data_IF_866182583288
#
_entry.id   IF_866182583288
#
_cell.length_a   1.000
_cell.length_b   1.000
_cell.length_c   1.000
_cell.angle_alpha   90.00
_cell.angle_beta   90.00
_cell.angle_gamma   90.00
#
_symmetry.space_group_name_H-M   'P 1'
#
loop_
_entity.id
_entity.type
_entity.pdbx_description
1 polymer ?
#
# COMPACT_ATOMS: atom_id res chain seq x y z
N UNK A 1 20.76 -29.33 6.55
CA UNK A 1 20.35 -28.32 6.13
C UNK A 1 19.31 -28.16 5.08
N UNK A 2 18.16 -26.92 6.24
CA UNK A 2 16.91 -27.07 4.90
C UNK A 2 17.17 -27.24 3.55
N UNK A 3 16.03 -27.70 3.19
CA UNK A 3 15.86 -27.13 1.39
C UNK A 3 14.22 -26.30 0.97
N UNK A 4 14.91 -25.34 0.44
CA UNK A 4 14.12 -23.90 -0.15
C UNK A 4 12.92 -24.43 -0.90
N UNK A 5 11.84 -24.27 -0.77
CA UNK A 5 10.88 -24.55 -1.64
C UNK A 5 10.17 -23.66 -1.91
N UNK A 6 9.96 -22.25 -1.40
CA UNK A 6 9.24 -21.02 -2.13
C UNK A 6 10.10 -20.00 -1.77
N UNK A 7 10.17 -18.62 -2.75
CA UNK A 7 10.31 -17.50 -2.79
C UNK A 7 8.67 -16.77 -2.54
N UNK A 8 8.91 -15.60 -1.52
CA UNK A 8 8.15 -14.83 -1.13
C UNK A 8 8.31 -13.05 -1.63
N UNK A 9 7.74 -12.63 -2.39
CA UNK A 9 7.30 -11.26 -2.75
C UNK A 9 6.53 -10.15 -2.20
N UNK A 10 6.25 -9.11 -1.84
CA UNK A 10 5.30 -8.03 -1.53
C UNK A 10 5.03 -7.14 -2.83
N UNK A 11 3.86 -6.83 -3.23
CA UNK A 11 3.44 -6.05 -4.08
C UNK A 11 2.31 -5.36 -4.06
N UNK A 12 1.92 -4.22 -3.57
CA UNK A 12 3.34 -3.15 -3.58
C UNK A 12 3.87 -2.98 -2.01
N UNK A 13 4.93 -3.30 -1.76
CA UNK A 13 6.21 -3.70 -0.82
C UNK A 13 6.02 -2.23 0.57
N UNK A 14 5.52 -2.48 1.35
CA UNK A 14 4.82 -1.55 2.48
C UNK A 14 6.10 -0.53 3.20
N UNK A 15 7.07 -1.08 3.72
CA UNK A 15 8.29 -0.94 4.15
C UNK A 15 9.13 0.67 2.47
N UNK A 16 9.15 0.19 2.27
CA UNK A 16 9.09 1.12 0.82
C UNK A 16 8.79 2.07 0.56
N UNK A 17 7.68 2.54 0.83
CA UNK A 17 6.22 3.30 1.22
C UNK A 17 5.59 3.34 -0.12
N UNK A 18 4.80 2.29 -0.12
CA UNK A 18 4.02 1.31 -1.29
C UNK A 18 4.78 0.89 -2.70
N UNK A 19 5.99 0.88 -2.84
CA UNK A 19 7.08 0.53 -3.94
C UNK A 19 6.17 -0.01 -4.39
N UNK A 20 5.54 -0.20 -6.13
CA UNK A 20 5.68 -1.62 -7.03
C UNK A 20 7.01 -1.83 -7.25
N UNK A 21 6.83 -3.16 -7.43
CA UNK A 21 7.73 -4.16 -8.07
C UNK A 21 7.76 -4.00 -9.51
N UNK A 22 8.96 -3.74 -10.59
CA UNK A 22 9.35 -3.85 -11.57
C UNK A 22 8.53 -5.49 -12.42
N UNK A 23 8.19 -5.13 -13.50
CA UNK A 23 7.92 -6.07 -14.22
C UNK A 23 9.02 -7.00 -14.46
N UNK A 24 9.50 -6.30 -15.20
CA UNK A 24 11.11 -7.36 -15.40
C UNK A 24 12.03 -8.27 -13.98
N UNK A 25 11.67 -7.38 -12.95
CA UNK A 25 12.11 -8.11 -11.97
C UNK A 25 11.50 -9.52 -11.21
N UNK A 26 9.94 -8.94 -11.10
CA UNK A 26 8.76 -10.00 -11.09
C UNK A 26 9.14 -11.39 -12.12
N UNK A 27 9.33 -10.86 -13.33
CA UNK A 27 9.63 -11.72 -14.59
C UNK A 27 10.97 -12.91 -13.81
N UNK A 28 12.04 -12.10 -13.72
CA UNK A 28 13.30 -12.24 -13.31
C UNK A 28 13.56 -13.70 -12.36
N UNK A 29 12.32 -12.92 -10.91
CA UNK A 29 12.24 -13.89 -10.22
C UNK A 29 11.66 -15.42 -10.46
N UNK A 30 10.19 -15.31 -11.31
CA UNK A 30 9.60 -16.50 -11.96
C UNK A 30 10.32 -17.26 -12.21
N UNK A 31 11.82 -16.55 -13.29
CA UNK A 31 12.04 -18.04 -13.90
C UNK A 31 13.39 -18.33 -12.79
N UNK A 32 13.95 -17.65 -12.08
CA UNK A 32 14.38 -18.15 -11.13
C UNK A 32 14.30 -19.40 -10.80
N UNK A 33 12.88 -18.87 -10.13
CA UNK A 33 12.36 -19.75 -9.59
C UNK A 33 11.52 -21.34 -10.19
N UNK A 34 11.55 -21.31 -11.06
CA UNK A 34 11.49 -22.37 -12.44
C UNK A 34 12.69 -23.23 -12.76
N UNK A 35 13.75 -22.46 -12.77
CA UNK A 35 14.81 -23.38 -12.89
C UNK A 35 15.32 -23.83 -11.89
N UNK A 36 14.90 -23.53 -10.54
CA UNK A 36 15.23 -24.32 -8.92
C UNK A 36 14.09 -25.14 -8.73
N UNK A 37 13.15 -25.25 -9.20
CA UNK A 37 11.64 -26.21 -8.89
C UNK A 37 11.29 -25.31 -7.52
N UNK A 38 11.48 -24.13 -7.84
CA UNK A 38 10.90 -23.33 -6.31
C UNK A 38 9.51 -22.78 -6.69
N UNK A 39 8.76 -22.53 -5.97
CA UNK A 39 7.49 -22.03 -5.80
C UNK A 39 7.48 -20.44 -5.27
N UNK A 40 6.60 -19.15 -6.01
CA UNK A 40 6.47 -17.80 -5.73
C UNK A 40 4.94 -17.71 -5.84
N UNK A 41 5.23 -17.28 -4.07
CA UNK A 41 4.01 -16.89 -3.29
C UNK A 41 4.18 -15.02 -3.45
N UNK A 42 2.94 -14.25 -3.71
CA UNK A 42 3.08 -13.15 -4.02
C UNK A 42 1.91 -12.40 -2.58
N UNK A 43 2.64 -11.87 -1.98
CA UNK A 43 1.77 -11.06 -0.74
C UNK A 43 1.69 -9.61 -1.49
N UNK A 44 0.11 -9.79 -2.01
CA UNK A 44 -0.26 -9.45 -3.10
C UNK A 44 -1.43 -8.54 -2.43
N UNK A 45 -1.22 -8.00 -1.04
CA UNK A 45 -2.21 -6.95 -0.30
C UNK A 45 -2.92 -5.49 -0.91
N UNK A 46 -2.11 -5.02 -1.73
CA UNK A 46 -2.36 -3.91 -2.56
C UNK A 46 -1.55 -4.16 -4.22
N UNK A 47 -2.06 -5.13 -4.58
CA UNK A 47 -1.88 -5.91 -6.01
C UNK A 47 -2.39 -4.68 -6.83
N UNK A 48 -3.55 -4.06 -6.74
CA UNK A 48 -4.30 -3.26 -7.32
C UNK A 48 -3.54 -1.61 -7.48
N UNK A 49 -3.02 -1.67 -6.13
CA UNK A 49 -1.92 -0.36 -6.05
C UNK A 49 -0.96 -0.87 -7.20
N UNK A 50 -0.53 -2.41 -7.51
CA UNK A 50 0.62 -2.57 -8.09
C UNK A 50 0.60 -2.34 -9.74
N UNK A 51 -0.66 -3.10 -9.75
CA UNK A 51 -1.58 -3.08 -11.09
C UNK A 51 -1.37 -1.54 -11.76
N UNK A 52 -2.19 -0.60 -11.06
CA UNK A 52 -1.95 0.68 -11.54
C UNK A 52 -0.99 1.28 -11.50
N UNK A 53 0.44 1.27 -10.90
CA UNK A 53 1.75 1.75 -10.62
C UNK A 53 2.19 1.12 -12.00
N UNK A 54 2.44 0.27 -12.61
CA UNK A 54 2.62 -0.08 -13.12
C UNK A 54 1.42 -0.21 -14.76
N UNK A 55 0.73 0.41 -14.65
CA UNK A 55 -0.07 0.44 -16.02
C UNK A 55 -0.22 -0.91 -16.83
N UNK A 56 -0.84 -1.98 -15.90
CA UNK A 56 -0.81 -3.38 -16.35
C UNK A 56 -2.03 -3.68 -15.49
N UNK A 57 -2.62 -4.89 -15.91
CA UNK A 57 -3.82 -5.85 -14.74
C UNK A 57 -3.42 -6.50 -13.96
N UNK A 58 -4.39 -6.71 -12.64
CA UNK A 58 -3.81 -7.54 -11.75
C UNK A 58 -3.74 -8.96 -12.25
N UNK A 59 -4.39 -9.36 -13.68
CA UNK A 59 -4.06 -10.95 -13.83
C UNK A 59 -2.26 -10.91 -14.10
N UNK A 60 -2.34 -9.60 -14.80
CA UNK A 60 -0.73 -9.87 -15.67
C UNK A 60 0.39 -9.77 -14.47
N UNK A 61 0.02 -8.98 -13.56
CA UNK A 61 0.90 -9.30 -12.31
C UNK A 61 0.74 -10.53 -11.42
N UNK A 62 -0.21 -10.99 -11.41
CA UNK A 62 -0.80 -12.42 -10.93
C UNK A 62 0.45 -13.23 -11.12
N UNK A 63 0.21 -13.71 -12.51
CA UNK A 63 1.07 -14.19 -13.42
C UNK A 63 2.33 -14.78 -13.29
N UNK A 64 3.09 -14.17 -12.62
CA UNK A 64 4.56 -13.77 -12.18
C UNK A 64 4.40 -14.81 -10.33
N UNK A 65 3.53 -15.20 -10.16
CA UNK A 65 3.61 -15.68 -8.53
C UNK A 65 2.54 -17.33 -9.06
N UNK A 66 2.89 -18.13 -8.41
CA UNK A 66 2.40 -19.60 -8.19
C UNK A 66 1.48 -19.35 -7.51
N UNK A 67 1.00 -18.60 -6.50
CA UNK A 67 -0.24 -18.17 -5.38
C UNK A 67 -0.42 -16.53 -4.97
N UNK A 68 -1.18 -16.31 -4.77
CA UNK A 68 -1.16 -14.95 -4.27
C UNK A 68 -2.44 -14.32 -3.89
N UNK A 69 -1.75 -13.72 -2.34
CA UNK A 69 -2.89 -12.68 -1.32
C UNK A 69 -3.31 -12.06 -1.56
N UNK A 70 -4.64 -11.54 -1.72
CA UNK A 70 -4.96 -10.05 -1.64
C UNK A 70 -5.67 -10.13 -0.86
N UNK A 71 -5.72 -8.39 -0.13
CA UNK A 71 -6.84 -7.63 0.48
C UNK A 71 -7.72 -6.79 0.47
N UNK A 72 -9.48 -6.93 0.83
CA UNK A 72 -10.31 -6.47 0.14
C UNK A 72 -10.05 -5.22 1.47
N UNK A 73 -10.13 -5.28 2.61
CA UNK A 73 -9.99 -4.48 3.42
C UNK A 73 -8.98 -3.26 4.17
N UNK A 74 -8.47 -2.72 2.44
CA UNK A 74 -7.74 -1.89 2.56
C UNK A 74 -7.89 -0.60 1.55
N UNK A 75 -7.25 -0.11 1.17
CA UNK A 75 -8.10 0.66 -0.25
C UNK A 75 -9.23 0.38 -1.07
N UNK A 76 -9.37 -0.96 -1.15
CA UNK A 76 -11.20 -1.73 -1.84
C UNK A 76 -11.85 -0.88 -0.57
N UNK A 77 -12.25 -1.14 0.65
CA UNK A 77 -13.01 -0.33 1.68
C UNK A 77 -13.98 -1.30 1.67
N UNK A 78 -13.66 -3.21 1.76
CA UNK A 78 -14.43 -3.59 2.38
C UNK A 78 -14.09 -3.51 4.05
N UNK A 79 -15.28 -4.24 4.59
CA UNK A 79 -14.78 -3.58 6.32
C UNK A 79 -13.71 -5.18 6.67
N UNK A 80 -13.69 -6.48 6.22
CA UNK A 80 -13.19 -7.52 6.55
C UNK A 80 -12.70 -7.96 5.37
N UNK A 81 -11.80 -8.95 5.24
CA UNK A 81 -11.60 -10.08 4.22
C UNK A 81 -10.44 -9.78 2.98
N UNK A 82 -9.70 -11.30 2.94
CA UNK A 82 -8.26 -11.45 2.16
C UNK A 82 -9.01 -12.79 1.57
N UNK A 83 -8.02 -12.52 0.03
CA UNK A 83 -8.46 -13.95 -0.78
C UNK A 83 -7.46 -14.45 -0.94
N UNK A 84 -7.29 -15.74 -1.07
CA UNK A 84 -5.91 -16.65 -1.51
C UNK A 84 -6.54 -17.02 -2.90
N UNK A 85 -5.26 -16.90 -3.76
CA UNK A 85 -5.74 -17.42 -5.03
C UNK A 85 -4.02 -18.34 -5.36
N UNK A 86 -4.46 -19.37 -6.80
CA UNK A 86 -4.26 -20.40 -6.91
C UNK A 86 -4.67 -21.49 -7.34
N UNK A 87 -3.53 -22.71 -7.47
CA UNK A 87 -4.02 -23.74 -8.22
C UNK A 87 -5.02 -24.28 -7.44
N UNK A 88 -5.97 -25.30 -7.54
CA UNK A 88 -7.09 -26.45 -7.22
C UNK A 88 -6.31 -26.43 -5.89
N UNK A 89 -5.47 -27.70 -6.28
CA UNK A 89 -4.81 -28.69 -5.47
C UNK A 89 -4.44 -27.78 -4.17
N UNK A 90 -3.64 -26.75 -4.39
CA UNK A 90 -3.65 -25.76 -3.31
C UNK A 90 -4.62 -25.12 -2.35
N UNK A 91 -5.32 -24.59 -3.23
CA UNK A 91 -6.75 -24.04 -2.30
C UNK A 91 -7.25 -24.92 -1.54
N UNK A 92 -6.98 -26.09 -2.17
CA UNK A 92 -7.91 -27.38 -1.17
C UNK A 92 -7.27 -27.52 0.32
N UNK A 93 -5.73 -27.61 0.03
CA UNK A 93 -5.19 -27.98 1.25
C UNK A 93 -5.35 -26.43 2.02
N UNK A 94 -4.99 -25.22 1.39
CA UNK A 94 -5.20 -24.28 2.26
C UNK A 94 -6.65 -23.85 2.97
N UNK A 95 -7.85 -24.62 2.42
CA UNK A 95 -9.21 -24.37 2.96
C UNK A 95 -9.18 -24.99 4.14
N UNK A 96 -8.37 -26.60 4.09
CA UNK A 96 -8.25 -27.38 5.49
C UNK A 96 -7.20 -26.39 6.69
N UNK A 97 -6.16 -25.81 5.92
CA UNK A 97 -5.37 -24.46 6.78
C UNK A 97 -6.39 -23.96 7.22
N UNK A 98 -7.01 -23.18 6.54
CA UNK A 98 -8.03 -21.99 7.34
C UNK A 98 -8.86 -22.57 8.24
N UNK A 99 -9.25 -23.63 8.45
CA UNK A 99 -10.47 -24.65 9.03
C UNK A 99 -9.71 -24.94 10.48
N UNK A 100 -8.01 -25.61 10.31
CA UNK A 100 -7.41 -25.43 11.54
C UNK A 100 -7.39 -23.76 12.28
N UNK A 101 -6.98 -22.83 11.61
CA UNK A 101 -6.79 -21.55 12.19
C UNK A 101 -7.93 -20.81 12.37
N UNK A 102 -9.29 -21.79 12.50
CA UNK A 102 -10.03 -21.02 12.80
C UNK A 102 -11.17 -19.54 11.82
N UNK A 103 -10.78 -19.87 10.56
CA UNK A 103 -11.18 -18.74 9.48
C UNK A 103 -12.04 -19.36 8.54
N UNK A 104 -13.11 -20.78 9.30
CA UNK A 104 -14.19 -21.32 8.61
C UNK A 104 -15.59 -20.95 8.79
N UNK A 105 -15.57 -19.64 8.84
CA UNK A 105 -16.73 -18.49 9.27
C UNK A 105 -18.09 -19.23 8.76
N UNK A 106 -19.17 -18.71 9.09
CA UNK A 106 -20.83 -19.50 8.90
C UNK A 106 -20.95 -18.85 7.75
N UNK A 107 -21.79 -17.62 8.86
CA UNK A 107 -22.48 -16.89 7.58
C UNK A 107 -21.56 -15.51 6.93
N UNK A 108 -20.48 -15.85 6.40
CA UNK A 108 -19.63 -14.89 5.69
C UNK A 108 -20.27 -14.66 4.89
N UNK A 109 -21.17 -14.99 4.05
CA UNK A 109 -21.67 -13.91 2.58
C UNK A 109 -21.69 -12.50 2.69
N UNK A 110 -22.25 -12.02 3.86
CA UNK A 110 -22.69 -10.65 4.45
C UNK A 110 -21.18 -9.83 4.04
N UNK A 111 -20.49 -10.38 4.48
CA UNK A 111 -18.74 -9.61 4.57
C UNK A 111 -18.11 -10.23 3.09
N UNK A 112 -18.42 -11.64 2.32
CA UNK A 112 -18.06 -11.70 0.82
C UNK A 112 -18.97 -10.55 0.00
N UNK A 113 -20.12 -10.02 0.02
CA UNK A 113 -20.89 -9.00 -0.76
C UNK A 113 -20.16 -7.58 -0.55
N UNK A 114 -19.60 -7.49 0.73
CA UNK A 114 -18.90 -5.85 1.09
C UNK A 114 -17.99 -5.72 0.11
N UNK A 115 -17.20 -7.10 0.13
CA UNK A 115 -15.41 -7.47 -0.78
C UNK A 115 -16.20 -7.81 -2.24
N UNK A 116 -17.63 -8.03 -2.74
CA UNK A 116 -17.71 -7.70 -4.44
C UNK A 116 -17.89 -6.72 -4.32
N UNK A 117 -18.72 -5.48 -4.19
CA UNK A 117 -19.03 -4.30 -4.15
C UNK A 117 -17.48 -3.53 -4.43
N UNK A 118 -16.81 -4.22 -3.63
CA UNK A 118 -15.36 -3.18 -3.40
C UNK A 118 -14.64 -3.75 -4.63
N UNK A 119 -14.60 -4.89 -5.40
CA UNK A 119 -13.96 -4.94 -6.64
C UNK A 119 -14.28 -4.19 -7.99
N UNK A 120 -16.03 -4.00 -7.88
CA UNK A 120 -15.98 -3.65 -9.20
C UNK A 120 -15.98 -2.23 -9.04
N UNK A 121 -15.06 -1.51 -8.13
CA UNK A 121 -15.02 -0.37 -8.53
C UNK A 121 -13.37 -0.03 -7.81
N UNK A 122 -12.87 -1.39 -8.01
CA UNK A 122 -11.34 -1.67 -7.27
C UNK A 122 -10.44 -0.31 -8.02
N UNK A 123 -10.40 -0.16 -9.10
CA UNK A 123 -9.47 0.23 -10.05
C UNK A 123 -9.46 2.03 -10.07
N UNK A 124 -10.89 2.16 -10.48
CA UNK A 124 -11.50 3.72 -10.49
C UNK A 124 -10.79 4.11 -8.50
N UNK A 125 -11.10 3.86 -8.08
CA UNK A 125 -10.60 4.15 -6.61
C UNK A 125 -9.63 4.14 -6.34
N UNK A 126 -8.95 3.26 -6.39
CA UNK A 126 -7.14 2.96 -6.38
C UNK A 126 -6.24 3.96 -7.24
N UNK A 127 -6.81 4.23 -8.29
CA UNK A 127 -6.45 5.50 -9.36
C UNK A 127 -6.91 6.76 -8.80
N UNK A 128 -8.08 6.76 -8.17
CA UNK A 128 -7.95 7.98 -7.41
C UNK A 128 -7.45 8.56 -5.86
N UNK A 129 -7.05 7.44 -5.39
CA UNK A 129 -5.89 7.19 -4.36
C UNK A 129 -4.71 8.06 -4.43
N UNK A 130 -4.34 7.57 -5.76
CA UNK A 130 -2.87 7.37 -6.19
C UNK A 130 -3.11 9.18 -6.63
N UNK A 131 -3.92 9.40 -7.56
CA UNK A 131 -4.28 11.19 -7.77
C UNK A 131 -4.01 12.02 -6.92
N UNK A 132 -4.75 11.69 -5.86
CA UNK A 132 -4.60 12.41 -4.22
C UNK A 132 -3.26 12.40 -3.58
N UNK A 133 -2.45 11.18 -3.73
CA UNK A 133 -1.26 11.00 -2.91
C UNK A 133 -0.37 11.43 -3.73
N UNK A 134 -0.21 12.15 -4.84
CA UNK A 134 0.84 12.44 -5.50
C UNK A 134 0.60 13.97 -5.76
N UNK A 135 -0.81 14.69 -5.40
CA UNK A 135 -1.68 15.77 -5.21
C UNK A 135 -1.12 15.88 -3.76
N UNK A 136 -1.21 16.04 -2.92
CA UNK A 136 -0.65 15.94 -1.66
C UNK A 136 0.82 16.25 -1.20
N UNK A 137 1.72 15.43 -2.05
CA UNK A 137 3.00 15.15 -2.30
C UNK A 137 3.31 16.35 -2.51
N UNK A 138 3.13 16.89 -3.53
CA UNK A 138 3.68 17.56 -4.87
C UNK A 138 3.10 19.34 -3.44
N UNK A 139 1.65 19.44 -3.41
CA UNK A 139 1.48 20.58 -2.68
C UNK A 139 2.28 20.89 -1.04
N UNK A 140 2.95 19.99 -0.75
CA UNK A 140 3.31 19.87 0.58
C UNK A 140 4.71 20.29 0.39
N UNK A 141 5.37 20.27 -0.69
CA UNK A 141 6.67 20.30 -1.19
C UNK A 141 6.50 22.10 -2.20
N UNK A 142 5.25 22.28 -2.44
CA UNK A 142 5.10 23.62 -3.07
C UNK A 142 4.97 24.53 -1.64
N UNK A 143 4.14 24.43 -0.67
CA UNK A 143 4.10 24.43 0.71
C UNK A 143 5.59 25.16 1.52
N UNK A 144 6.40 24.06 0.89
CA UNK A 144 7.55 24.09 1.94
C UNK A 144 8.34 25.47 1.46
N UNK A 145 9.23 26.25 2.35
CA UNK A 145 10.15 27.36 2.06
C UNK A 145 11.23 27.07 1.40
N UNK A 146 11.86 27.21 0.43
CA UNK A 146 13.12 26.59 0.04
C UNK A 146 14.09 26.81 1.33
N UNK A 147 14.55 27.50 2.40
CA UNK A 147 15.34 26.94 3.11
C UNK A 147 14.80 25.97 4.10
N UNK A 148 13.71 25.32 3.83
CA UNK A 148 13.29 24.01 4.96
C UNK A 148 13.21 23.61 3.90
N UNK A 149 13.68 23.27 2.86
CA UNK A 149 13.66 22.05 1.99
C UNK A 149 14.61 20.53 2.10
N UNK A 150 15.51 20.86 2.74
CA UNK A 150 16.37 20.11 3.16
C UNK A 150 16.62 19.84 4.79
N UNK A 151 15.09 19.94 5.11
CA UNK A 151 14.73 19.54 6.68
C UNK A 151 13.70 18.92 6.89
N UNK A 152 12.19 19.22 5.24
CA UNK A 152 10.75 18.54 5.63
C UNK A 152 10.69 18.86 3.87
N UNK A 153 10.28 17.52 3.68
CA UNK A 153 9.74 17.09 2.10
C UNK A 153 9.15 15.88 1.75
N UNK A 154 8.20 16.09 1.05
CA UNK A 154 7.14 14.85 0.43
C UNK A 154 7.97 13.93 -0.74
N UNK A 155 8.11 12.53 -0.51
CA UNK A 155 8.97 12.04 -1.56
C UNK A 155 7.59 11.80 -2.50
N UNK A 156 7.73 12.07 -4.04
CA UNK A 156 6.77 12.81 -5.69
C UNK A 156 6.88 11.29 -5.87
N UNK A 157 7.75 10.94 -6.13
CA UNK A 157 8.03 9.42 -7.25
C UNK A 157 7.92 8.28 -6.80
N UNK A 158 7.27 7.46 -7.72
CA UNK A 158 7.59 6.10 -7.50
C UNK A 158 6.63 5.69 -6.14
N UNK A 159 5.29 6.55 -5.87
CA UNK A 159 4.75 6.43 -4.94
C UNK A 159 3.46 5.99 -5.56
N UNK A 160 2.69 4.86 -4.83
CA UNK A 160 1.30 4.45 -4.94
C UNK A 160 0.42 5.42 -3.92
N UNK A 161 -0.49 4.88 -3.40
CA UNK A 161 -1.19 5.55 -1.80
C UNK A 161 -0.75 6.21 -1.11
N UNK A 162 0.64 6.23 -0.73
CA UNK A 162 1.46 6.39 0.48
C UNK A 162 2.37 7.33 0.33
N UNK A 163 1.83 8.52 1.22
CA UNK A 163 2.83 9.38 1.13
C UNK A 163 3.86 10.02 2.13
N UNK A 164 5.34 9.86 2.00
CA UNK A 164 6.48 9.84 3.06
C UNK A 164 6.77 11.19 2.85
N UNK A 165 6.33 12.05 4.36
CA UNK A 165 7.18 13.12 4.24
C UNK A 165 7.88 12.43 5.30
N UNK A 166 9.51 13.52 4.54
CA UNK A 166 10.85 13.29 5.12
C UNK A 166 11.23 14.67 5.96
N UNK A 167 11.62 14.17 7.44
CA UNK A 167 12.04 15.04 8.41
C UNK A 167 13.45 15.22 8.87
N UNK A 168 14.41 16.12 8.69
CA UNK A 168 15.77 15.86 8.87
C UNK A 168 16.05 17.39 9.29
N UNK A 169 16.91 17.86 10.09
CA UNK A 169 18.28 18.78 9.76
C UNK A 169 17.40 19.51 11.30
N UNK A 170 17.02 19.15 12.45
CA UNK A 170 16.46 19.90 13.48
C UNK A 170 14.70 19.46 12.91
N UNK A 171 14.20 19.25 12.59
CA UNK A 171 12.82 18.64 12.28
C UNK A 171 12.69 17.31 12.72
N UNK A 172 12.17 16.97 13.84
CA UNK A 172 11.97 16.02 14.31
C UNK A 172 10.11 14.96 13.76
N UNK A 173 10.01 13.90 13.81
CA UNK A 173 8.79 12.72 12.85
C UNK A 173 7.71 13.74 13.77
N UNK A 174 8.18 13.66 15.38
CA UNK A 174 7.46 13.67 16.83
C UNK A 174 6.57 15.12 16.71
N UNK A 175 7.44 16.16 16.10
CA UNK A 175 6.74 17.82 16.25
C UNK A 175 5.66 17.90 15.41
N UNK A 176 5.79 17.28 13.92
CA UNK A 176 5.08 17.08 12.79
C UNK A 176 3.75 16.21 13.04
N UNK A 177 3.91 15.04 13.96
CA UNK A 177 2.67 13.95 13.68
C UNK A 177 2.02 15.09 14.72
N UNK A 178 2.31 15.51 16.09
CA UNK A 178 2.15 16.00 17.45
C UNK A 178 1.39 17.46 16.60
N UNK A 179 1.77 17.85 15.81
CA UNK A 179 1.07 19.40 15.36
C UNK A 179 -0.23 18.85 14.14
N UNK A 180 0.08 17.70 13.53
CA UNK A 180 -1.12 17.39 12.48
C UNK A 180 -1.97 17.22 14.15
N UNK A 181 -1.84 15.72 14.83
CA UNK A 181 -2.80 15.77 15.90
C UNK A 181 -3.44 16.40 16.67
N UNK A 182 -2.81 17.60 16.92
CA UNK A 182 -3.63 18.97 17.50
C UNK A 182 -4.55 19.63 16.51
N UNK A 183 -4.31 19.11 15.56
CA UNK A 183 -5.41 20.16 14.30
C UNK A 183 -6.16 18.74 13.86
N UNK A 184 -6.36 17.45 14.16
CA UNK A 184 -7.44 16.63 14.07
C UNK A 184 -7.16 15.91 12.64
N UNK A 185 -5.63 15.63 12.03
CA UNK A 185 -5.07 14.99 11.25
C UNK A 185 -4.41 13.99 11.71
N UNK A 186 -4.79 12.74 11.64
CA UNK A 186 -3.77 11.58 12.28
C UNK A 186 -3.06 11.02 10.87
N UNK A 187 -1.71 11.02 11.11
CA UNK A 187 -0.71 10.48 10.46
C UNK A 187 0.08 9.34 11.42
N UNK A 188 1.09 8.72 10.83
CA UNK A 188 1.46 7.82 11.38
C UNK A 188 3.33 8.05 11.35
N UNK A 189 3.99 7.96 12.37
CA UNK A 189 5.51 7.93 12.52
C UNK A 189 5.90 6.46 12.14
N UNK A 190 6.75 7.19 10.89
CA UNK A 190 7.32 5.49 10.23
C UNK A 190 8.35 5.22 10.56
N UNK A 191 9.52 5.54 10.50
CA UNK A 191 10.76 5.56 11.58
C UNK A 191 11.17 6.98 12.05
N UNK A 192 12.39 6.99 12.30
CA UNK A 192 12.58 8.53 13.23
C UNK A 192 12.92 9.28 12.22
N UNK A 193 12.83 9.18 10.95
CA UNK A 193 12.78 10.21 10.15
C UNK A 193 11.87 10.88 9.13
N UNK A 194 10.75 9.54 9.05
CA UNK A 194 9.41 9.64 8.15
C UNK A 194 8.93 9.63 9.20
N UNK A 195 7.25 10.05 8.53
CA UNK A 195 6.27 10.26 8.76
C UNK A 195 5.54 9.33 7.32
N UNK A 196 4.52 8.87 7.70
CA UNK A 196 3.44 8.27 6.68
C UNK A 196 1.57 8.24 6.72
N UNK A 197 1.60 8.78 5.56
CA UNK A 197 -0.07 8.92 5.23
C UNK A 197 -0.07 8.10 4.23
N UNK A 198 -1.47 7.35 4.91
CA UNK A 198 -2.18 6.26 3.71
C UNK A 198 -3.13 6.86 3.00
N UNK A 199 -3.50 7.33 1.48
CA UNK A 199 -4.77 7.77 0.91
C UNK A 199 -5.62 6.61 1.01
N UNK A 200 -6.95 7.12 0.95
CA UNK A 200 -8.40 5.46 0.69
C UNK A 200 -9.25 6.46 0.16
N UNK A 201 -10.20 5.94 0.18
CA UNK A 201 -11.43 6.20 -0.78
C UNK A 201 -12.36 7.49 0.28
N UNK A 202 -12.23 7.39 1.77
CA UNK A 202 -12.24 8.63 2.87
C UNK A 202 -11.41 9.45 2.51
N UNK A 203 -10.81 9.60 1.94
CA UNK A 203 -9.95 11.14 2.17
C UNK A 203 -9.74 11.90 0.62
N UNK A 204 -10.99 12.69 0.52
CA UNK A 204 -11.40 13.96 -0.77
C UNK A 204 -9.90 14.97 -0.05
N UNK A 205 -10.72 15.87 -1.81
CA UNK A 205 -9.52 16.95 -1.97
C UNK A 205 -9.67 18.04 -0.99
N UNK A 206 -10.90 18.59 -0.18
CA UNK A 206 -11.06 19.00 1.04
C UNK A 206 -10.16 18.72 1.82
N UNK A 207 -10.15 17.30 2.22
CA UNK A 207 -9.08 16.92 3.06
C UNK A 207 -7.61 17.22 2.66
N UNK A 208 -7.17 17.36 1.90
CA UNK A 208 -5.84 17.64 1.11
C UNK A 208 -5.72 19.40 1.39
N UNK A 209 -6.53 20.13 1.45
CA UNK A 209 -6.51 20.99 1.33
C UNK A 209 -6.13 21.70 2.55
N UNK A 210 -7.13 20.99 3.33
CA UNK A 210 -6.97 21.43 5.06
C UNK A 210 -5.46 20.67 5.85
N UNK A 211 -5.23 19.39 5.29
CA UNK A 211 -3.89 19.27 5.32
C UNK A 211 -2.61 20.04 5.23
N UNK A 212 -2.79 20.78 3.87
CA UNK A 212 -2.09 21.59 3.09
C UNK A 212 -1.97 23.12 4.33
N UNK A 213 -2.92 23.41 4.45
CA UNK A 213 -2.79 24.65 4.94
C UNK A 213 -2.59 24.28 6.55
N UNK A 214 -2.93 23.35 7.37
CA UNK A 214 -2.56 22.85 8.56
C UNK A 214 -0.92 22.84 8.52
N UNK A 215 -0.10 22.09 7.50
CA UNK A 215 1.26 21.70 7.16
C UNK A 215 1.75 23.70 6.83
N UNK A 216 1.22 24.04 6.53
CA UNK A 216 2.11 25.46 5.89
C UNK A 216 2.08 26.02 7.43
N UNK A 217 1.00 26.09 8.52
CA UNK A 217 1.19 26.72 9.71
C UNK A 217 2.49 26.10 10.90
N UNK A 218 2.77 24.70 10.31
CA UNK A 218 3.96 24.24 10.84
C UNK A 218 5.00 24.92 10.23
N UNK A 219 5.22 24.70 9.15
CA UNK A 219 6.87 25.41 8.68
C UNK A 219 6.73 26.60 8.66
N UNK A 220 5.96 27.53 8.98
CA UNK A 220 5.70 28.78 9.41
C UNK A 220 6.47 29.20 10.94
N UNK A 221 6.34 27.93 11.96
CA UNK A 221 6.97 28.47 12.78
C UNK A 221 8.67 27.54 13.08
N UNK A 222 8.86 26.47 12.12
CA UNK A 222 10.25 26.57 12.02
C UNK A 222 11.18 27.30 11.37
#
# INVERSE_FOLDING_TARGET
MPASKLICIENTHNYTGGKALPIDWMRSVKMLAERRSLKVHMDGARIYNAAISCNTTVKQIASFADTVQMCFSKGLGAPVGSILVGPKAFIDKARHSRKALGGGWRQSGVLAAAAHVALDHAEATIKADHERAKKLSKMINEATPEALRTKVYAKENDITNMVLIHCENGVSVQQLTDFFQKHDILAMTFDARRIRMVLNWNVNDENLDTIVEVYKKFVAQL
#
